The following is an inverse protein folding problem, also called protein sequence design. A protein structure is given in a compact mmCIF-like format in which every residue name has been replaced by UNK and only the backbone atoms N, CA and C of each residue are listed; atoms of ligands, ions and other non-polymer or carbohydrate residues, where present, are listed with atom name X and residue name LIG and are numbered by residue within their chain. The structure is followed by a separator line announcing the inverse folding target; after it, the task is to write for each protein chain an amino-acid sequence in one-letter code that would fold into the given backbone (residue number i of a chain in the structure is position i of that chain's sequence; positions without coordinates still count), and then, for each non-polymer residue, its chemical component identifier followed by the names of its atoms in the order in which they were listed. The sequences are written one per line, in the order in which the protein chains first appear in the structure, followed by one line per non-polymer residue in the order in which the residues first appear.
data_IF_900743859784
#
_entry.id   IF_900743859784
#
_cell.length_a   1.000
_cell.length_b   1.000
_cell.length_c   1.000
_cell.angle_alpha   90.00
_cell.angle_beta   90.00
_cell.angle_gamma   90.00
#
_symmetry.space_group_name_H-M   'P 1'
#
loop_
_entity.id
_entity.type
_entity.pdbx_description
1 polymer ?
#
# COMPACT_ATOMS: atom_id res chain seq x y z
N UNK A 1 -16.78 -3.40 20.14
CA UNK A 1 -16.79 -2.60 20.88
C UNK A 1 -16.96 -1.15 20.71
N UNK A 2 -17.49 -0.45 21.65
CA UNK A 2 -17.71 0.99 21.54
C UNK A 2 -16.72 1.71 20.83
N UNK A 3 -14.87 1.34 21.15
CA UNK A 3 -14.39 2.62 20.06
C UNK A 3 -14.58 2.22 18.73
N UNK A 4 -14.75 1.01 18.26
CA UNK A 4 -14.48 0.80 17.09
C UNK A 4 -15.91 1.23 16.16
N UNK A 5 -17.21 0.99 16.83
CA UNK A 5 -18.40 2.02 16.78
C UNK A 5 -17.99 3.63 16.34
N UNK A 6 -17.21 4.15 17.17
CA UNK A 6 -17.19 5.40 17.22
C UNK A 6 -15.86 5.87 16.09
N UNK A 7 -14.92 5.02 15.83
CA UNK A 7 -14.17 4.73 14.68
C UNK A 7 -14.99 4.57 13.17
N UNK A 8 -15.86 4.07 13.11
CA UNK A 8 -16.61 3.57 11.38
C UNK A 8 -17.63 5.07 11.80
N UNK A 9 -18.45 5.49 12.69
CA UNK A 9 -19.44 6.74 12.32
C UNK A 9 -18.39 7.81 12.14
N UNK A 10 -16.85 7.57 12.46
CA UNK A 10 -16.25 9.02 12.01
C UNK A 10 -15.90 8.89 10.54
N UNK A 11 -15.46 7.70 10.39
CA UNK A 11 -15.42 7.16 8.50
C UNK A 11 -16.70 7.57 7.76
N UNK A 12 -18.02 7.47 8.02
CA UNK A 12 -19.25 7.79 7.56
C UNK A 12 -19.45 9.12 7.63
N UNK A 13 -18.66 9.82 8.52
CA UNK A 13 -19.45 11.34 8.43
C UNK A 13 -18.27 12.17 7.34
N UNK A 14 -17.05 11.60 6.91
CA UNK A 14 -16.45 11.82 5.54
C UNK A 14 -17.45 11.57 4.34
N UNK A 15 -17.58 12.51 3.39
CA UNK A 15 -18.39 12.27 2.54
C UNK A 15 -18.20 11.13 1.33
N UNK A 16 -16.46 11.26 1.29
CA UNK A 16 -15.90 10.09 0.25
C UNK A 16 -15.90 8.73 1.13
N UNK A 17 -15.31 8.59 2.59
CA UNK A 17 -15.65 7.50 3.31
C UNK A 17 -16.56 7.06 3.50
N UNK A 18 -18.28 7.62 3.25
CA UNK A 18 -19.15 6.64 3.16
C UNK A 18 -18.90 6.26 2.10
N UNK A 19 -19.09 7.38 0.59
CA UNK A 19 -18.86 6.79 -0.50
C UNK A 19 -18.02 5.50 -0.43
N UNK A 20 -17.01 5.37 0.02
CA UNK A 20 -16.32 4.00 -0.76
C UNK A 20 -16.80 2.93 0.58
N UNK A 21 -16.97 3.29 1.48
CA UNK A 21 -17.43 2.26 2.46
C UNK A 21 -19.03 1.26 1.85
N UNK A 22 -19.73 2.30 1.29
CA UNK A 22 -21.57 2.23 1.03
C UNK A 22 -21.19 1.89 -0.78
N UNK A 23 -20.35 2.15 -1.63
CA UNK A 23 -20.22 1.55 -3.00
C UNK A 23 -20.72 0.35 -3.26
N UNK A 24 -21.14 -0.39 -4.36
CA UNK A 24 -21.04 -1.33 -4.53
C UNK A 24 -19.79 -2.41 -4.93
N UNK A 25 -19.71 -3.38 -4.62
CA UNK A 25 -17.98 -3.47 -5.07
C UNK A 25 -17.96 -4.93 -4.02
N UNK A 26 -16.53 -5.96 -4.64
CA UNK A 26 -16.31 -6.82 -4.32
C UNK A 26 -15.22 -6.17 -2.57
N UNK A 27 -15.57 -7.03 -1.05
CA UNK A 27 -14.30 -7.10 0.00
C UNK A 27 -13.63 -8.27 -0.40
N UNK A 28 -11.98 -7.99 -0.11
CA UNK A 28 -11.70 -9.54 0.12
C UNK A 28 -11.26 -10.30 -1.09
N UNK A 29 -11.35 -9.62 -2.15
CA UNK A 29 -11.36 -10.67 -3.43
C UNK A 29 -9.76 -10.35 -3.88
N UNK A 30 -9.77 -11.83 -4.43
CA UNK A 30 -7.88 -11.85 -4.58
C UNK A 30 -7.86 -11.55 -6.25
N UNK A 31 -6.93 -10.73 -6.29
CA UNK A 31 -6.36 -10.09 -7.87
C UNK A 31 -5.22 -11.33 -8.14
N UNK A 32 -5.05 -12.67 -9.04
CA UNK A 32 -4.24 -13.02 -9.46
C UNK A 32 -3.72 -12.77 -10.76
N UNK A 33 -2.20 -12.81 -11.45
CA UNK A 33 -1.61 -12.32 -12.41
C UNK A 33 -0.01 -13.17 -12.57
N UNK A 34 0.11 -13.19 -13.62
CA UNK A 34 1.81 -13.61 -13.80
C UNK A 34 2.43 -12.62 -14.05
N UNK A 35 3.51 -12.56 -13.49
CA UNK A 35 4.37 -11.11 -13.97
C UNK A 35 5.60 -11.81 -14.85
N UNK A 36 4.90 -10.51 -16.35
CA UNK A 36 5.32 -10.78 -17.67
C UNK A 36 6.86 -11.17 -17.81
N UNK A 37 7.83 -10.37 -16.85
CA UNK A 37 9.63 -10.56 -16.71
C UNK A 37 10.05 -11.48 -15.91
N UNK A 38 9.49 -12.24 -14.77
CA UNK A 38 9.77 -12.93 -14.22
C UNK A 38 9.13 -14.46 -14.26
N UNK A 39 7.77 -14.32 -14.90
CA UNK A 39 7.08 -15.55 -14.67
C UNK A 39 6.18 -16.02 -13.68
N UNK A 40 6.38 -15.29 -12.56
CA UNK A 40 6.14 -15.76 -11.20
C UNK A 40 4.93 -15.20 -11.21
N UNK A 41 3.48 -16.48 -10.67
CA UNK A 41 2.51 -15.86 -10.21
C UNK A 41 2.52 -15.52 -9.02
N UNK A 42 2.03 -13.79 -9.39
CA UNK A 42 1.63 -13.06 -8.25
C UNK A 42 0.21 -12.87 -7.46
N UNK A 43 -0.06 -12.27 -6.65
CA UNK A 43 -1.13 -12.29 -6.07
C UNK A 43 -0.98 -11.22 -5.18
N UNK A 44 -2.49 -10.38 -5.15
CA UNK A 44 -2.96 -9.26 -4.15
C UNK A 44 -4.48 -9.66 -3.32
N UNK A 45 -5.26 -9.02 -2.70
CA UNK A 45 -5.98 -9.16 -1.88
C UNK A 45 -6.73 -7.67 -1.70
N UNK A 46 -7.20 -6.76 -2.33
CA UNK A 46 -7.38 -5.64 -1.90
C UNK A 46 -8.30 -6.15 -1.18
N UNK A 47 -8.85 -4.67 0.31
CA UNK A 47 -9.80 -4.46 0.93
C UNK A 47 -10.95 -4.24 0.61
N UNK A 48 -11.21 -3.41 -0.31
CA UNK A 48 -12.52 -3.34 -1.29
C UNK A 48 -12.21 -3.12 -2.68
N UNK A 49 -12.65 -3.38 -3.31
CA UNK A 49 -13.02 -2.83 -5.04
C UNK A 49 -13.79 -2.60 -5.21
N UNK A 50 -14.40 -1.77 -6.12
CA UNK A 50 -15.36 -0.89 -6.80
C UNK A 50 -14.95 -0.93 -8.16
N UNK A 51 -15.57 -1.54 -9.02
CA UNK A 51 -15.74 -2.11 -10.17
C UNK A 51 -15.86 -1.17 -11.27
N UNK A 52 -17.33 -0.58 -11.00
CA UNK A 52 -17.98 0.81 -11.67
C UNK A 52 -16.94 1.78 -11.96
N UNK A 53 -16.20 2.20 -11.10
CA UNK A 53 -15.44 3.18 -11.31
C UNK A 53 -13.82 2.93 -11.64
N UNK A 54 -13.45 1.84 -11.55
CA UNK A 54 -12.18 1.14 -10.97
C UNK A 54 -11.29 1.77 -9.86
N UNK A 55 -11.81 1.93 -8.51
CA UNK A 55 -11.23 2.12 -7.10
C UNK A 55 -11.01 1.07 -6.37
N UNK A 56 -9.86 1.14 -5.98
CA UNK A 56 -8.97 -0.19 -4.80
C UNK A 56 -8.86 0.91 -3.56
N UNK A 57 -9.62 0.53 -2.40
CA UNK A 57 -10.03 1.03 -1.41
C UNK A 57 -8.74 0.01 -0.34
N UNK A 58 -8.00 0.62 0.45
CA UNK A 58 -7.26 -0.39 1.38
C UNK A 58 -7.13 0.67 2.91
N UNK A 59 -7.86 0.16 4.02
CA UNK A 59 -8.32 0.29 5.49
C UNK A 59 -6.78 0.55 6.17
N UNK A 60 -6.42 1.72 6.49
CA UNK A 60 -5.69 1.41 7.65
C UNK A 60 -5.50 2.05 8.85
N UNK A 61 -5.47 1.58 10.24
CA UNK A 61 -5.02 2.57 11.48
C UNK A 61 -4.04 2.73 11.57
N UNK A 62 -3.82 4.54 12.40
CA UNK A 62 -3.08 4.36 13.27
C UNK A 62 -3.05 5.74 14.28
N UNK A 63 -2.02 5.36 15.24
CA UNK A 63 -2.20 6.14 16.28
C UNK A 63 -2.26 7.90 16.29
N UNK A 64 -1.61 8.24 15.33
CA UNK A 64 -1.28 9.36 14.74
C UNK A 64 -1.54 9.53 13.08
N UNK A 65 -2.63 10.20 12.54
CA UNK A 65 -2.63 10.40 10.81
C UNK A 65 -1.41 11.53 10.30
N UNK A 66 -0.83 12.67 11.07
CA UNK A 66 -0.09 13.16 11.02
C UNK A 66 1.25 12.15 10.57
N UNK A 67 2.20 11.64 11.31
CA UNK A 67 2.63 10.33 11.45
C UNK A 67 2.78 9.49 9.68
N UNK A 68 1.26 9.28 9.64
CA UNK A 68 1.37 8.40 8.42
C UNK A 68 1.83 9.41 7.37
N UNK A 69 1.66 10.33 6.83
CA UNK A 69 2.66 10.84 5.64
C UNK A 69 3.65 11.31 5.32
N UNK A 70 4.06 10.48 6.39
CA UNK A 70 6.09 9.98 6.47
C UNK A 70 5.91 8.67 6.52
N UNK A 71 5.25 8.05 7.44
CA UNK A 71 5.54 6.38 7.82
C UNK A 71 5.03 5.05 7.14
N UNK A 72 4.42 5.87 5.82
CA UNK A 72 3.97 5.37 4.41
C UNK A 72 5.26 4.47 3.99
N UNK A 73 6.23 4.95 3.80
CA UNK A 73 7.68 4.52 3.13
C UNK A 73 7.85 3.39 3.72
N UNK A 74 7.83 3.64 5.32
CA UNK A 74 8.88 2.51 5.75
C UNK A 74 8.22 1.47 5.76
N UNK A 75 6.84 1.31 5.88
CA UNK A 75 5.34 0.46 5.67
C UNK A 75 5.51 -0.40 4.43
N UNK A 76 6.43 0.27 3.09
CA UNK A 76 6.05 0.17 2.07
C UNK A 76 4.67 0.47 1.23
N UNK A 77 4.18 0.92 1.46
CA UNK A 77 2.89 1.66 1.23
C UNK A 77 2.57 1.85 0.14
N UNK A 78 3.65 2.61 -0.66
CA UNK A 78 3.81 3.22 -2.33
C UNK A 78 4.40 1.44 -2.62
N UNK A 79 5.10 0.61 -2.33
CA UNK A 79 4.95 -0.59 -3.49
C UNK A 79 3.57 -1.37 -3.15
N UNK A 80 2.67 -1.29 -2.06
CA UNK A 80 1.53 -1.91 -2.19
C UNK A 80 0.47 -1.31 -3.29
N UNK A 81 0.67 0.09 -3.50
CA UNK A 81 -0.16 0.70 -4.40
C UNK A 81 0.43 0.14 -5.63
N UNK A 82 1.56 0.55 -6.05
CA UNK A 82 2.28 0.23 -7.46
C UNK A 82 1.99 -1.43 -7.97
N UNK A 83 1.77 -2.24 -6.88
CA UNK A 83 1.77 -4.09 -6.99
C UNK A 83 0.15 -4.18 -7.03
N UNK A 84 -0.42 -3.73 -6.41
CA UNK A 84 -2.09 -4.06 -6.78
C UNK A 84 -2.80 -3.22 -7.48
N UNK A 85 -2.17 -1.74 -8.23
CA UNK A 85 -2.52 -1.42 -9.17
C UNK A 85 -2.20 -2.04 -10.76
N UNK A 86 -0.50 -2.74 -10.44
CA UNK A 86 -0.28 -3.31 -11.73
C UNK A 86 -0.79 -4.54 -12.12
N UNK A 87 -1.33 -5.32 -10.62
CA UNK A 87 -1.95 -6.29 -10.60
C UNK A 87 -3.70 -6.42 -11.19
N UNK A 88 -3.85 -5.39 -10.64
CA UNK A 88 -5.60 -5.19 -11.19
C UNK A 88 -5.44 -4.64 -12.95
N UNK A 89 -4.48 -3.65 -13.13
CA UNK A 89 -4.30 -4.00 -14.70
C UNK A 89 -4.19 -5.05 -15.31
N UNK A 90 -3.29 -5.80 -15.20
CA UNK A 90 -2.66 -6.68 -15.75
C UNK A 90 -4.36 -8.01 -15.90
N UNK A 91 -5.05 -7.47 -14.36
CA UNK A 91 -6.05 -8.65 -14.91
C UNK A 91 -7.56 -7.94 -15.71
N UNK A 92 -7.47 -6.80 -15.50
CA UNK A 92 -8.72 -5.96 -15.62
C UNK A 92 -8.55 -5.70 -16.76
N UNK A 93 -7.36 -4.78 -17.27
CA UNK A 93 -6.77 -3.80 -18.55
C UNK A 93 -7.32 -2.59 -17.78
N UNK A 94 -7.41 -1.71 -16.94
CA UNK A 94 -7.57 -0.44 -15.99
C UNK A 94 -6.27 -0.28 -14.81
N UNK A 95 -6.16 0.79 -15.35
CA UNK A 95 -5.40 1.75 -14.03
C UNK A 95 -6.21 2.20 -13.00
N UNK A 96 -6.53 1.47 -12.17
CA UNK A 96 -7.65 2.06 -10.88
C UNK A 96 -6.79 3.10 -9.64
N UNK A 97 -8.03 3.97 -9.40
CA UNK A 97 -7.38 4.95 -8.62
C UNK A 97 -7.16 4.05 -7.08
N UNK A 98 -6.79 4.46 -6.32
CA UNK A 98 -6.03 3.75 -5.48
C UNK A 98 -6.10 4.74 -4.01
N UNK A 99 -6.73 3.95 -2.94
CA UNK A 99 -6.70 5.37 -1.85
C UNK A 99 -7.15 4.18 -0.68
N UNK A 100 -5.47 4.99 0.45
CA UNK A 100 -5.78 4.52 1.58
C UNK A 100 -6.95 5.52 2.74
N UNK A 101 -7.81 4.10 2.83
CA UNK A 101 -8.63 5.23 3.86
C UNK A 101 -7.91 5.09 5.49
N UNK A 102 -7.31 5.84 6.18
CA UNK A 102 -7.16 5.36 7.20
C UNK A 102 -7.47 6.27 8.75
N UNK A 103 -8.01 5.57 9.32
CA UNK A 103 -8.62 5.99 10.66
C UNK A 103 -7.72 6.03 12.12
N UNK A 104 -7.75 7.24 12.65
CA UNK A 104 -6.94 7.16 13.63
C UNK A 104 -7.51 6.46 14.97
N UNK A 105 -6.72 5.54 15.52
CA UNK A 105 -7.20 5.25 17.20
C UNK A 105 -6.93 5.65 18.20
N UNK A 106 -6.57 6.96 18.05
CA UNK A 106 -6.05 7.97 19.24
C UNK A 106 -7.77 9.16 18.68
N UNK A 107 -8.47 9.45 19.76
CA UNK A 107 -9.43 10.56 19.37
C UNK A 107 -8.60 12.15 19.67
N UNK A 108 -9.08 12.99 18.86
CA UNK A 108 -8.93 14.46 19.05
C UNK A 108 -10.02 15.01 18.90
N UNK A 109 -10.07 15.94 19.53
CA UNK A 109 -11.38 17.18 20.20
C UNK A 109 -12.58 16.06 19.90
N UNK A 110 -12.58 14.62 20.59
CA UNK A 110 -13.71 13.73 20.82
C UNK A 110 -14.05 13.24 19.42
N UNK A 111 -13.31 13.09 18.96
CA UNK A 111 -13.53 12.05 17.45
C UNK A 111 -12.48 11.29 17.08
N UNK A 112 -12.44 10.86 16.31
CA UNK A 112 -11.42 9.71 15.71
C UNK A 112 -11.16 10.19 14.48
N UNK A 113 -9.79 11.10 14.33
CA UNK A 113 -9.49 11.73 13.21
C UNK A 113 -9.60 10.62 11.66
N UNK A 114 -10.04 10.74 10.55
CA UNK A 114 -9.98 10.12 9.24
C UNK A 114 -9.56 11.03 8.30
N UNK A 115 -8.62 10.61 7.78
CA UNK A 115 -7.80 11.02 6.61
C UNK A 115 -7.72 10.02 4.97
N UNK A 116 -8.28 10.40 3.75
CA UNK A 116 -7.87 9.41 2.67
C UNK A 116 -7.16 10.02 1.78
N UNK A 117 -5.83 8.74 1.96
CA UNK A 117 -4.68 9.49 0.79
C UNK A 117 -4.56 8.77 -0.25
N UNK A 118 -4.25 9.18 -1.45
CA UNK A 118 -3.71 8.66 -2.72
C UNK A 118 -1.89 8.41 -2.89
N UNK A 119 -1.70 7.77 -3.41
CA UNK A 119 0.10 7.79 -3.46
C UNK A 119 0.33 8.96 -4.54
N UNK A 120 0.88 10.34 -4.32
CA UNK A 120 1.69 10.63 -5.76
C UNK A 120 2.85 10.02 -6.44
N UNK A 121 2.30 10.60 -7.82
CA UNK A 121 3.03 9.60 -8.92
C UNK A 121 4.47 9.00 -8.68
N UNK A 122 4.78 10.29 -8.16
CA UNK A 122 6.61 9.62 -7.97
C UNK A 122 6.87 8.73 -6.61
N UNK A 123 6.04 8.81 -5.60
CA UNK A 123 6.26 8.08 -4.77
C UNK A 123 5.35 6.34 -5.21
N UNK A 124 4.50 6.32 -6.32
CA UNK A 124 3.83 5.05 -6.82
C UNK A 124 4.61 4.26 -8.11
N UNK A 125 5.76 5.29 -8.87
CA UNK A 125 6.86 4.93 -9.80
C UNK A 125 7.72 4.47 -8.63
N UNK A 126 8.40 4.76 -7.71
CA UNK A 126 9.31 4.28 -6.79
C UNK A 126 9.16 3.12 -6.12
N UNK A 127 7.68 2.97 -5.74
CA UNK A 127 7.29 1.47 -5.39
C UNK A 127 7.18 0.68 -6.69
N UNK A 128 6.96 1.20 -7.82
CA UNK A 128 6.96 -0.49 -8.86
C UNK A 128 8.34 -0.41 -9.11
N UNK A 129 9.31 0.36 -9.03
CA UNK A 129 10.68 0.07 -10.04
C UNK A 129 10.57 -0.77 -8.05
N UNK A 130 10.49 -0.52 -6.95
CA UNK A 130 10.88 -1.21 -5.84
C UNK A 130 10.25 -3.07 -5.67
N UNK A 131 9.37 -2.98 -6.10
CA UNK A 131 8.65 -4.76 -6.32
C UNK A 131 9.02 -5.48 -7.49
N UNK A 132 9.28 -4.57 -8.60
CA UNK A 132 9.77 -4.92 -9.79
C UNK A 132 11.41 -5.74 -9.34
N UNK A 133 12.14 -4.79 -8.10
CA UNK A 133 13.72 -5.21 -8.46
C UNK A 133 13.43 -6.72 -7.29
N UNK A 134 12.12 -6.54 -6.19
CA UNK A 134 12.15 -7.48 -5.57
C UNK A 134 11.54 -8.64 -6.34
N UNK A 135 10.86 -8.78 -7.04
CA UNK A 135 10.57 -10.07 -8.31
C UNK A 135 11.60 -10.83 -8.85
N UNK A 136 12.78 -9.67 -9.36
CA UNK A 136 13.70 -10.30 -10.06
C UNK A 136 14.46 -10.92 -9.13
N UNK A 137 14.65 -10.51 -8.25
CA UNK A 137 15.46 -11.43 -7.15
C UNK A 137 14.93 -12.32 -6.55
N UNK A 138 13.90 -12.72 -6.35
CA UNK A 138 12.78 -13.56 -5.97
C UNK A 138 13.15 -14.75 -7.06
N UNK A 139 13.31 -14.47 -8.30
CA UNK A 139 13.26 -15.42 -9.60
C UNK A 139 14.74 -15.37 -9.79
N UNK A 140 15.49 -14.94 -9.42
CA UNK A 140 17.33 -15.23 -9.54
C UNK A 140 17.29 -16.48 -8.32
N UNK A 141 16.39 -16.34 -6.88
CA UNK A 141 16.74 -17.04 -5.58
C UNK A 141 15.99 -18.27 -6.11
N UNK A 142 15.10 -18.44 -6.65
CA UNK A 142 13.74 -19.83 -7.07
C UNK A 142 14.89 -20.60 -8.42
N UNK A 143 15.48 -19.73 -9.67
CA UNK A 143 16.01 -20.28 -10.35
C UNK A 143 17.63 -21.20 -10.09
N UNK A 144 18.35 -20.62 -8.54
CA UNK A 144 19.63 -20.92 -8.22
C UNK A 144 19.36 -21.89 -6.85
N UNK A 145 18.29 -22.08 -6.15
CA UNK A 145 18.14 -22.14 -5.19
C UNK A 145 19.19 -21.43 -4.33
N UNK A 146 19.19 -20.43 -4.23
CA UNK A 146 19.98 -19.88 -3.41
C UNK A 146 19.08 -18.96 -2.40
N UNK A 147 19.37 -18.39 -0.82
CA UNK A 147 18.45 -17.54 -0.38
C UNK A 147 19.80 -16.97 0.43
N UNK A 148 20.35 -15.44 -0.30
CA UNK A 148 21.24 -14.75 0.35
C UNK A 148 20.68 -14.28 2.18
N UNK A 149 21.36 -14.67 3.46
CA UNK A 149 21.13 -14.18 3.97
C UNK A 149 21.88 -13.49 5.24
N UNK A 150 23.45 -13.79 4.79
CA UNK A 150 24.06 -12.33 5.32
C UNK A 150 24.05 -11.43 4.64
N UNK A 151 23.67 -10.27 5.70
CA UNK A 151 23.73 -8.61 5.22
C UNK A 151 24.84 -7.81 5.58
N UNK A 152 25.70 -7.21 4.44
CA UNK A 152 26.78 -6.59 4.70
C UNK A 152 26.35 -4.86 5.68
N UNK A 153 26.88 -4.94 6.28
CA UNK A 153 27.20 -3.36 7.22
C UNK A 153 27.63 -2.40 6.14
N UNK A 154 27.50 -1.63 5.89
CA UNK A 154 28.22 -0.39 5.62
C UNK A 154 27.97 0.77 6.42
N UNK A 155 29.30 2.09 6.13
CA UNK A 155 28.86 3.29 6.90
C UNK A 155 27.64 3.65 6.22
N UNK A 156 27.02 4.48 7.59
CA UNK A 156 26.01 5.68 7.46
C UNK A 156 26.43 6.73 6.61
N UNK A 157 25.64 7.09 5.93
CA UNK A 157 25.79 8.04 4.75
C UNK A 157 26.62 9.16 5.86
N UNK A 158 26.00 9.87 6.96
CA UNK A 158 27.21 10.92 7.71
C UNK A 158 28.39 10.41 8.50
N UNK A 159 28.98 9.13 8.01
CA UNK A 159 30.15 8.61 8.15
C UNK A 159 30.86 8.57 7.31
N UNK A 160 30.49 8.53 6.02
CA UNK A 160 30.87 8.10 4.41
C UNK A 160 31.37 9.59 4.42
N UNK A 161 30.47 11.13 4.40
CA UNK A 161 30.70 12.46 4.06
C UNK A 161 31.98 13.07 5.11
N UNK A 162 32.11 12.07 6.31
CA UNK A 162 33.44 12.70 7.75
C UNK A 162 34.50 11.59 6.75
N UNK A 163 34.49 10.91 6.13
CA UNK A 163 35.88 9.71 5.90
C UNK A 163 36.07 9.97 4.31
N UNK A 164 35.50 11.23 3.55
CA UNK A 164 35.86 12.38 2.41
C UNK A 164 36.04 13.51 2.33
N UNK A 165 36.44 13.89 4.06
CA UNK A 165 36.85 15.12 4.25
C UNK A 165 38.13 15.16 5.10
#
# INVERSE_FOLDING_TARGET
GRKIELMYQSVMALPLGQWLVESAGYAESSVYWEDPETGILCRCRPDKIIPEFHWIMDVKTTADIQRFRTAYYDYRYHVQDAFYSDGYRAQFGEIPTFVFLVASTTAECGRYPVEIFMMGEDAKLAGQREYRRNLQTLAECLSNDEWPAIKTLSLPRWAKENANA
#
